data_IF_903772736937
#
_entry.id   IF_903772736937
#
_cell.length_a   1.000
_cell.length_b   1.000
_cell.length_c   1.000
_cell.angle_alpha   90.00
_cell.angle_beta   90.00
_cell.angle_gamma   90.00
#
_symmetry.space_group_name_H-M   'P 1'
#
loop_
_entity.id
_entity.type
_entity.pdbx_description
1 polymer ?
#
# COMPACT_ATOMS: atom_id res chain seq x y z
N UNK A 1 -9.91 -33.10 8.62
CA UNK A 1 -9.93 -31.77 8.52
C UNK A 1 -8.95 -30.96 8.15
N UNK A 2 -8.90 -30.30 6.64
CA UNK A 2 -8.16 -29.46 5.77
C UNK A 2 -9.16 -28.14 6.10
N UNK A 3 -8.64 -27.78 6.95
CA UNK A 3 -9.25 -26.35 7.21
C UNK A 3 -8.24 -25.18 6.69
N UNK A 4 -8.55 -25.42 5.14
CA UNK A 4 -7.40 -24.49 4.46
C UNK A 4 -7.74 -22.20 5.06
N UNK A 5 -6.66 -21.50 5.15
CA UNK A 5 -7.18 -20.31 5.68
C UNK A 5 -8.56 -19.60 5.30
N UNK A 6 -8.94 -19.71 6.53
CA UNK A 6 -10.24 -18.34 6.11
C UNK A 6 -10.27 -17.00 5.37
N UNK A 7 -10.09 -16.75 4.75
CA UNK A 7 -10.09 -15.75 4.52
C UNK A 7 -10.99 -14.89 4.62
N UNK A 8 -10.91 -13.90 6.07
CA UNK A 8 -11.49 -12.78 6.74
C UNK A 8 -11.87 -11.93 6.05
N UNK A 9 -12.75 -11.87 5.10
CA UNK A 9 -13.15 -10.75 4.32
C UNK A 9 -13.53 -9.30 4.81
N UNK A 10 -13.34 -9.03 6.42
CA UNK A 10 -13.37 -8.25 7.07
C UNK A 10 -12.92 -7.40 7.89
N UNK A 11 -11.20 -7.75 7.83
CA UNK A 11 -10.34 -6.97 8.73
C UNK A 11 -9.96 -6.06 8.20
N UNK A 12 -9.97 -5.22 8.58
CA UNK A 12 -9.71 -4.02 8.85
C UNK A 12 -8.30 -3.87 9.52
N UNK A 13 -7.50 -2.95 8.67
CA UNK A 13 -5.94 -2.78 8.89
C UNK A 13 -5.90 -1.78 10.13
N UNK A 14 -5.08 -2.08 11.21
CA UNK A 14 -5.24 -0.89 11.96
C UNK A 14 -3.91 -0.06 12.00
N UNK A 15 -3.73 0.63 12.67
CA UNK A 15 -2.54 1.78 12.35
C UNK A 15 -1.43 0.88 12.48
N UNK A 16 -1.23 0.34 13.21
CA UNK A 16 0.14 -0.50 13.78
C UNK A 16 0.01 -1.60 12.71
N UNK A 17 -0.54 -2.33 11.95
CA UNK A 17 -0.34 -3.13 10.46
C UNK A 17 0.00 -2.30 9.61
N UNK A 18 -1.08 -1.06 9.20
CA UNK A 18 -0.02 0.16 8.67
C UNK A 18 1.00 0.54 8.45
N UNK A 19 1.32 0.76 9.30
CA UNK A 19 2.76 1.32 10.07
C UNK A 19 3.79 -0.02 9.43
N UNK A 20 3.39 -0.82 9.82
CA UNK A 20 4.83 -2.06 9.83
C UNK A 20 4.38 -2.45 8.31
N UNK A 21 3.42 -2.39 7.64
CA UNK A 21 3.38 -2.25 6.21
C UNK A 21 4.27 -1.27 5.48
N UNK A 22 4.32 -0.15 5.99
CA UNK A 22 5.27 0.91 5.42
C UNK A 22 6.61 0.95 5.48
N UNK A 23 6.91 0.24 6.84
CA UNK A 23 8.21 0.08 7.19
C UNK A 23 9.16 -0.92 6.37
N UNK A 24 8.17 -2.08 6.15
CA UNK A 24 8.85 -3.59 5.28
C UNK A 24 8.34 -2.55 3.69
N UNK A 25 8.02 -1.65 3.15
CA UNK A 25 8.10 -0.64 2.08
C UNK A 25 8.88 0.26 1.78
N UNK A 26 9.52 0.55 2.81
CA UNK A 26 10.61 1.56 3.17
C UNK A 26 11.84 0.91 2.74
N UNK A 27 12.31 -0.32 3.30
CA UNK A 27 13.33 -1.16 2.70
C UNK A 27 13.67 -1.08 1.30
N UNK A 28 14.97 -0.17 0.91
CA UNK A 28 15.89 -0.20 -0.34
C UNK A 28 15.68 -1.17 -1.07
N UNK A 29 15.74 -2.50 -0.58
CA UNK A 29 15.87 -3.46 -1.25
C UNK A 29 14.46 -3.83 -1.74
N UNK A 30 13.53 -3.95 -1.47
CA UNK A 30 12.16 -4.03 -1.48
C UNK A 30 11.29 -2.68 -2.83
N UNK A 31 11.97 -1.77 -2.52
CA UNK A 31 11.88 -0.84 -3.45
C UNK A 31 12.38 -0.87 -4.82
N UNK A 32 13.52 -1.54 -4.38
CA UNK A 32 14.10 -1.98 -5.96
C UNK A 32 13.55 -3.15 -6.96
N UNK A 33 13.56 -3.97 -5.74
CA UNK A 33 12.35 -5.42 -7.01
C UNK A 33 11.12 -4.71 -7.10
N UNK A 34 10.61 -3.85 -6.58
CA UNK A 34 8.81 -3.27 -6.73
C UNK A 34 9.45 -2.44 -8.19
N UNK A 35 10.46 -1.20 -8.49
CA UNK A 35 10.81 -1.42 -9.69
C UNK A 35 11.20 -1.42 -10.88
N UNK A 36 11.68 -3.17 -10.94
CA UNK A 36 12.36 -4.20 -12.23
C UNK A 36 11.29 -4.57 -12.80
N UNK A 37 10.36 -5.12 -12.29
CA UNK A 37 9.19 -5.79 -12.99
C UNK A 37 8.17 -5.64 -12.39
N UNK A 38 6.97 -6.00 -13.29
CA UNK A 38 5.56 -5.91 -12.81
C UNK A 38 5.10 -7.12 -12.34
N UNK A 39 5.85 -8.29 -12.65
CA UNK A 39 5.76 -9.51 -11.82
C UNK A 39 6.02 -9.56 -10.30
N UNK A 40 5.81 -8.51 -9.64
CA UNK A 40 6.14 -8.37 -7.95
C UNK A 40 5.36 -9.08 -7.11
N UNK A 41 5.06 -10.31 -7.57
CA UNK A 41 4.23 -11.46 -6.59
C UNK A 41 4.80 -12.06 -5.36
N UNK A 42 6.11 -12.46 -5.71
CA UNK A 42 7.17 -12.58 -4.81
C UNK A 42 7.70 -11.60 -3.87
N UNK A 43 7.75 -10.25 -3.90
CA UNK A 43 7.93 -9.02 -2.71
C UNK A 43 6.61 -9.25 -1.94
N UNK A 44 5.49 -9.20 -2.62
CA UNK A 44 4.11 -9.19 -2.18
C UNK A 44 4.27 -10.80 -1.30
N UNK A 45 4.50 -11.67 -1.30
CA UNK A 45 5.18 -12.62 -0.39
C UNK A 45 6.28 -12.44 0.46
N UNK A 46 7.28 -11.57 0.39
CA UNK A 46 8.19 -11.01 1.53
C UNK A 46 7.52 -9.96 2.55
N UNK A 47 6.65 -9.26 1.56
CA UNK A 47 5.93 -8.17 2.82
C UNK A 47 4.39 -9.12 3.93
N UNK A 48 4.31 -10.17 3.51
CA UNK A 48 3.41 -11.22 3.94
C UNK A 48 4.25 -12.18 4.97
N UNK A 49 5.45 -12.29 4.61
CA UNK A 49 6.46 -13.15 5.50
C UNK A 49 6.57 -12.42 6.54
N UNK A 50 7.39 -10.96 6.53
CA UNK A 50 7.78 -9.84 7.32
C UNK A 50 6.57 -9.39 8.38
N UNK A 51 5.79 -9.46 7.92
CA UNK A 51 4.36 -8.85 8.59
C UNK A 51 4.12 -9.99 9.78
N UNK A 52 4.12 -11.34 9.27
CA UNK A 52 3.95 -12.04 10.30
C UNK A 52 5.01 -12.59 11.01
N UNK A 53 6.04 -12.57 10.95
CA UNK A 53 7.16 -12.20 11.85
C UNK A 53 6.99 -11.19 13.07
N UNK A 54 6.19 -10.04 12.96
CA UNK A 54 6.07 -9.79 13.43
C UNK A 54 4.29 -9.97 14.52
N UNK A 55 4.07 -10.80 13.96
CA UNK A 55 2.82 -11.63 14.69
C UNK A 55 1.15 -10.96 13.88
N UNK A 56 1.55 -9.97 12.61
CA UNK A 56 0.39 -9.98 11.52
C UNK A 56 -0.20 -10.52 10.71
N UNK A 57 -0.93 -11.71 10.94
CA UNK A 57 -1.43 -12.41 9.68
C UNK A 57 -2.28 -11.65 8.89
N UNK A 58 -1.17 -11.27 7.22
CA UNK A 58 -1.93 -11.07 6.41
C UNK A 58 -1.24 -11.60 4.84
N UNK A 59 -2.42 -11.76 3.88
CA UNK A 59 -1.69 -12.29 2.96
C UNK A 59 -1.17 -11.60 2.09
N UNK A 60 0.12 -12.38 1.06
CA UNK A 60 0.58 -11.00 -0.39
C UNK A 60 -0.33 -10.42 -1.31
N UNK A 61 -1.30 -10.83 -1.45
CA UNK A 61 -2.50 -10.29 -1.93
C UNK A 61 -3.63 -9.05 -1.35
N UNK A 62 -3.67 -9.37 0.46
CA UNK A 62 -4.10 -8.21 1.17
C UNK A 62 -2.56 -7.08 1.10
N UNK A 63 -1.63 -7.74 1.15
CA UNK A 63 -0.56 -6.48 1.14
C UNK A 63 -0.56 -5.88 -0.48
N UNK A 64 -0.92 -6.25 -0.99
CA UNK A 64 -0.56 -5.94 -2.57
C UNK A 64 -1.55 -4.62 -2.32
N UNK A 65 -3.15 -4.94 -2.19
CA UNK A 65 -4.07 -4.07 -2.25
C UNK A 65 -3.92 -3.22 -1.29
N UNK A 66 -3.35 -3.72 -0.14
CA UNK A 66 -3.23 -2.22 0.61
C UNK A 66 -2.16 -1.09 0.34
N UNK A 67 -1.09 -1.99 -0.03
CA UNK A 67 0.09 -1.12 -1.05
C UNK A 67 -0.47 -0.21 -2.11
N UNK A 68 -1.16 -0.66 -2.78
CA UNK A 68 -2.44 0.17 -3.94
C UNK A 68 -2.86 1.39 -3.65
N UNK A 69 -3.52 0.97 -2.33
CA UNK A 69 -4.65 1.80 -2.10
C UNK A 69 -3.65 2.80 -1.09
N UNK A 70 -2.74 3.10 -0.25
CA UNK A 70 -2.15 3.86 0.06
C UNK A 70 -1.20 4.81 -0.83
N UNK A 71 -0.99 4.06 -2.58
CA UNK A 71 -0.24 4.68 -3.14
C UNK A 71 -1.38 6.13 -3.47
N UNK A 72 -2.58 5.54 -3.77
CA UNK A 72 -3.23 6.46 -4.82
C UNK A 72 -3.96 7.04 -3.47
N UNK A 73 -3.82 7.43 -2.32
CA UNK A 73 -3.81 8.27 -1.32
C UNK A 73 -3.26 8.95 -1.14
N UNK A 74 -1.78 8.74 -0.97
CA UNK A 74 -0.78 9.63 -1.23
C UNK A 74 -0.86 10.60 -2.29
N UNK A 75 -0.94 10.01 -3.65
CA UNK A 75 -0.89 10.83 -4.80
C UNK A 75 -2.04 11.87 -4.93
N UNK A 76 -2.96 11.83 -4.53
CA UNK A 76 -4.11 12.42 -4.17
C UNK A 76 -3.94 13.22 -3.36
N UNK A 77 -3.42 13.17 -2.16
CA UNK A 77 -3.25 14.71 -1.11
C UNK A 77 -1.86 15.41 -1.79
N UNK A 78 -0.85 14.32 -2.08
CA UNK A 78 0.00 15.21 -3.04
C UNK A 78 -0.41 16.45 -4.29
N UNK A 79 -1.18 15.19 -4.75
CA UNK A 79 -1.61 16.57 -5.74
C UNK A 79 -2.52 18.03 -5.55
N UNK A 80 -3.20 17.51 -4.48
CA UNK A 80 -4.48 18.90 -3.76
C UNK A 80 -3.39 19.78 -3.21
N UNK A 81 -2.43 19.51 -2.23
CA UNK A 81 -1.22 20.32 -1.83
C UNK A 81 -0.10 21.28 -2.75
N UNK A 82 -0.04 20.44 -4.22
CA UNK A 82 0.68 21.17 -5.45
C UNK A 82 -0.84 22.09 -5.82
N UNK A 83 -2.06 21.75 -5.87
CA UNK A 83 -2.76 22.62 -6.87
C UNK A 83 -3.19 23.68 -5.63
N UNK A 84 -3.24 23.55 -4.57
CA UNK A 84 -4.16 24.14 -3.89
C UNK A 84 -3.39 25.18 -2.39
N UNK A 85 -2.11 25.10 -2.92
CA UNK A 85 -1.33 25.56 -1.97
C UNK A 85 -1.57 25.18 -0.25
N UNK A 86 -2.32 24.43 -0.31
CA UNK A 86 -2.98 24.26 1.15
C UNK A 86 -2.23 23.82 2.01
N UNK A 87 -2.15 24.50 3.20
CA UNK A 87 -1.19 24.23 4.75
C UNK A 87 -1.93 23.40 4.79
N UNK A 88 -1.16 22.28 4.96
CA UNK A 88 -0.62 20.96 6.63
C UNK A 88 -2.15 20.23 6.78
N UNK A 89 -3.41 20.73 6.53
CA UNK A 89 -4.77 20.06 6.62
C UNK A 89 -5.19 18.87 5.92
N UNK A 90 -4.72 18.43 5.09
CA UNK A 90 -4.89 17.55 4.39
C UNK A 90 -4.05 16.38 4.79
N UNK A 91 -2.57 16.74 5.27
CA UNK A 91 -1.76 15.95 5.36
C UNK A 91 -2.05 15.28 6.64
N UNK A 92 -3.14 16.49 7.73
CA UNK A 92 -3.16 15.71 9.13
C UNK A 92 -4.55 14.88 8.84
N UNK A 93 -5.03 14.45 7.54
CA UNK A 93 -6.18 13.89 7.54
C UNK A 93 -5.13 12.02 7.05
N UNK A 94 -4.32 12.24 6.59
CA UNK A 94 -3.36 10.97 6.24
C UNK A 94 -1.94 11.05 6.97
N UNK A 95 -2.32 10.16 7.96
CA UNK A 95 -1.01 10.27 8.98
C UNK A 95 0.35 9.70 8.36
N UNK A 96 -0.29 9.36 7.29
CA UNK A 96 1.35 7.89 6.40
C UNK A 96 1.83 9.04 5.33
N UNK A 97 1.61 10.17 5.09
CA UNK A 97 2.05 11.31 3.85
C UNK A 97 3.44 11.37 3.98
N UNK A 98 4.14 12.04 5.12
CA UNK A 98 5.25 11.73 4.99
C UNK A 98 6.57 10.63 5.12
N UNK A 99 5.73 9.28 5.35
CA UNK A 99 6.88 8.36 5.53
C UNK A 99 6.37 7.77 4.00
N UNK A 100 5.56 7.87 3.35
CA UNK A 100 5.19 7.62 1.74
C UNK A 100 6.06 8.47 1.23
N UNK A 101 6.02 9.94 1.17
CA UNK A 101 6.32 10.78 0.27
C UNK A 101 8.21 10.60 0.86
N UNK A 102 9.04 9.80 1.41
CA UNK A 102 10.65 9.11 1.45
C UNK A 102 10.11 8.31 0.81
N UNK A 103 9.17 7.64 0.45
CA UNK A 103 9.60 5.96 -0.82
C UNK A 103 8.76 6.89 -1.84
N UNK A 104 8.03 7.65 -2.11
CA UNK A 104 7.53 7.97 -3.41
C UNK A 104 7.69 9.14 -3.91
N UNK A 105 8.04 10.27 -3.28
CA UNK A 105 8.52 11.78 -3.40
C UNK A 105 9.64 11.74 -4.54
N UNK A 106 10.63 10.24 -3.96
CA UNK A 106 12.03 10.71 -5.00
C UNK A 106 11.89 10.36 -6.64
N UNK A 107 10.94 9.45 -7.13
CA UNK A 107 10.32 8.95 -8.37
C UNK A 107 9.34 9.58 -8.96
N UNK A 108 10.06 10.09 -10.34
CA UNK A 108 8.94 10.80 -11.36
C UNK A 108 8.09 9.87 -11.48
N UNK A 109 6.81 10.73 -10.99
CA UNK A 109 5.45 10.10 -11.80
C UNK A 109 5.29 9.88 -13.27
N UNK A 110 5.79 8.73 -13.78
CA UNK A 110 5.52 8.30 -14.99
C UNK A 110 4.10 7.12 -14.70
N UNK A 111 3.28 7.77 -14.91
CA UNK A 111 2.23 6.38 -14.62
C UNK A 111 2.47 5.62 -15.74
N UNK A 112 2.17 4.66 -15.54
CA UNK A 112 1.55 3.10 -16.40
C UNK A 112 0.23 3.40 -16.87
N UNK A 113 0.18 3.46 -17.92
CA UNK A 113 -1.66 3.47 -18.11
C UNK A 113 -1.90 2.05 -17.43
N UNK A 114 -2.83 2.17 -16.64
CA UNK A 114 -3.51 0.89 -16.50
C UNK A 114 -4.24 0.02 -17.88
N UNK A 115 -3.68 -0.65 -18.19
CA UNK A 115 -4.25 -1.75 -18.82
C UNK A 115 -5.01 -3.05 -18.18
N UNK A 116 -5.65 -2.26 -17.92
CA UNK A 116 -7.20 -3.49 -16.82
C UNK A 116 -6.41 -4.79 -16.39
N UNK A 117 -5.90 -4.53 -15.00
CA UNK A 117 -6.04 -5.68 -14.17
C UNK A 117 -7.49 -5.33 -13.41
N UNK A 118 -8.65 -5.90 -14.01
CA UNK A 118 -9.90 -5.90 -13.65
C UNK A 118 -10.12 -6.35 -12.11
N UNK A 119 -9.89 -5.93 -10.84
CA UNK A 119 -10.18 -6.30 -9.77
C UNK A 119 -11.66 -5.72 -9.09
N UNK A 120 -12.99 -6.84 -9.33
CA UNK A 120 -14.20 -6.59 -9.39
C UNK A 120 -14.33 -5.03 -8.25
N UNK A 121 -15.50 -4.12 -8.56
CA UNK A 121 -15.78 -3.06 -7.18
C UNK A 121 -16.19 -3.39 -6.04
N UNK A 122 -15.14 -3.56 -5.28
CA UNK A 122 -15.91 -3.01 -3.27
C UNK A 122 -16.46 -1.40 -3.25
N UNK A 123 -17.14 -1.16 -4.63
CA UNK A 123 -17.91 0.39 -4.21
C UNK A 123 -19.48 -0.72 -4.06
N UNK A 124 -19.91 -1.29 -3.21
CA UNK A 124 -21.43 -0.72 -2.76
C UNK A 124 -21.56 -0.57 -0.76
N UNK A 125 -21.63 0.51 -0.40
CA UNK A 125 -21.68 1.12 1.01
C UNK A 125 -22.80 0.40 1.24
N UNK A 126 -22.44 -0.37 2.70
CA UNK A 126 -23.36 -0.82 3.89
C UNK A 126 -22.82 -1.30 4.83
#
# INVERSE_FOLDING_TARGET
DMSGPKMNRGQTWSREEVQCLIDIWSDDYIQAQLSTTHKNSYVYAQFSKRLREKGIERSAAQCRIKAKKLRQEYIKVRDALNKTGSSGKEKDKFPWFDDLDKILGTKPVIEPVDVVESHENLSVYL
#
